data_IF_866364337302
#
_entry.id   IF_866364337302
#
_cell.length_a   1.000
_cell.length_b   1.000
_cell.length_c   1.000
_cell.angle_alpha   90.00
_cell.angle_beta   90.00
_cell.angle_gamma   90.00
#
_symmetry.space_group_name_H-M   'P 1'
#
loop_
_entity.id
_entity.type
_entity.pdbx_description
1 polymer ?
#
# COMPACT_ATOMS: atom_id res chain seq x y z
N UNK A 1 -33.72 30.43 23.40
CA UNK A 1 -33.92 30.62 22.08
C UNK A 1 -32.39 29.69 21.57
N UNK A 2 -32.52 28.28 21.28
CA UNK A 2 -31.75 27.28 20.62
C UNK A 2 -31.45 27.53 19.25
N UNK A 3 -30.12 27.95 19.30
CA UNK A 3 -28.48 28.14 18.17
C UNK A 3 -29.20 26.84 17.78
N UNK A 4 -29.46 26.21 16.63
CA UNK A 4 -29.36 24.65 16.29
C UNK A 4 -28.05 25.43 15.12
N UNK A 5 -26.93 24.51 15.91
CA UNK A 5 -26.16 24.40 15.00
C UNK A 5 -25.52 23.53 13.75
N UNK A 6 -26.20 23.87 12.31
CA UNK A 6 -26.03 23.25 11.20
C UNK A 6 -24.60 22.39 11.07
N UNK A 7 -23.84 21.51 11.68
CA UNK A 7 -22.36 21.13 10.97
C UNK A 7 -22.75 20.13 9.70
N UNK A 8 -22.68 21.18 8.69
CA UNK A 8 -22.63 20.62 7.50
C UNK A 8 -21.77 19.46 7.43
N UNK A 9 -21.76 18.13 7.38
CA UNK A 9 -21.32 17.20 7.01
C UNK A 9 -21.22 17.12 5.62
N UNK A 10 -20.06 17.88 4.97
CA UNK A 10 -19.32 17.23 3.95
C UNK A 10 -18.94 16.18 4.11
N UNK A 11 -19.41 15.14 3.61
CA UNK A 11 -18.85 13.82 3.80
C UNK A 11 -17.84 13.73 2.40
N UNK A 12 -16.72 14.22 2.79
CA UNK A 12 -15.30 14.01 1.65
C UNK A 12 -15.00 12.50 1.52
N UNK A 13 -15.47 12.03 0.19
CA UNK A 13 -14.40 11.08 -0.33
C UNK A 13 -13.51 11.22 -0.73
N UNK A 14 -12.47 11.77 0.70
CA UNK A 14 -11.20 12.36 0.70
C UNK A 14 -10.11 11.11 1.33
N UNK A 15 -9.38 10.52 0.80
CA UNK A 15 -8.02 9.96 0.93
C UNK A 15 -7.44 10.61 1.78
N UNK A 16 -7.11 10.03 3.46
CA UNK A 16 -6.53 10.25 4.41
C UNK A 16 -5.13 9.73 4.61
N UNK A 17 -3.99 10.32 5.00
CA UNK A 17 -2.64 9.63 6.00
C UNK A 17 -3.05 9.77 6.94
N UNK A 18 -2.59 8.01 7.57
CA UNK A 18 -2.62 7.21 8.77
C UNK A 18 -1.99 6.77 9.27
N UNK A 19 -0.44 7.17 8.19
CA UNK A 19 0.93 6.66 8.81
C UNK A 19 0.82 6.67 10.46
N UNK A 20 0.39 7.75 11.07
CA UNK A 20 0.60 8.17 13.02
C UNK A 20 -0.51 7.18 13.72
N UNK A 21 -1.06 6.15 13.08
CA UNK A 21 -2.16 6.12 13.90
C UNK A 21 -1.91 4.53 14.94
N UNK A 22 -2.57 4.54 15.49
CA UNK A 22 -1.88 2.96 16.54
C UNK A 22 -1.58 1.85 15.69
N UNK A 23 -2.80 1.44 14.97
CA UNK A 23 -2.68 0.39 14.23
C UNK A 23 -2.10 0.32 13.24
N UNK A 24 -1.26 0.95 12.75
CA UNK A 24 -0.08 1.38 11.88
C UNK A 24 1.46 1.42 11.71
N UNK A 25 1.50 1.65 13.26
CA UNK A 25 2.74 1.43 14.51
C UNK A 25 3.96 0.66 14.11
N UNK A 26 2.85 -0.88 14.20
CA UNK A 26 3.75 -2.00 13.53
C UNK A 26 4.80 -2.51 12.27
N UNK A 27 4.19 -1.37 11.31
CA UNK A 27 4.67 -1.36 9.95
C UNK A 27 5.25 -0.22 9.58
N UNK A 28 4.80 1.29 9.72
CA UNK A 28 5.14 2.63 9.48
C UNK A 28 6.78 2.70 10.62
N UNK A 29 7.12 3.69 9.29
CA UNK A 29 9.03 3.81 8.90
C UNK A 29 10.04 2.15 9.41
N UNK A 30 8.94 1.48 9.34
CA UNK A 30 9.65 -0.23 9.43
C UNK A 30 10.25 -0.40 8.31
N UNK A 31 11.65 -1.36 8.25
CA UNK A 31 12.41 -2.00 6.93
C UNK A 31 11.97 -2.96 7.14
N UNK A 32 11.93 -3.68 5.56
CA UNK A 32 11.65 -4.48 5.33
C UNK A 32 12.45 -5.62 4.21
N UNK A 33 13.01 -6.69 4.31
CA UNK A 33 13.68 -7.40 3.40
C UNK A 33 13.12 -7.99 2.59
N UNK A 34 13.40 -8.10 1.19
CA UNK A 34 12.73 -8.44 0.25
C UNK A 34 13.22 -10.12 0.09
N UNK A 35 12.22 -11.10 -0.34
CA UNK A 35 12.37 -12.43 0.46
C UNK A 35 12.66 -13.02 -1.30
N UNK A 36 11.71 -12.87 -2.16
CA UNK A 36 10.97 -12.73 -3.86
C UNK A 36 11.26 -11.31 -4.55
N UNK A 37 12.33 -11.45 -5.77
CA UNK A 37 12.02 -10.64 -6.39
C UNK A 37 11.16 -10.06 -6.84
N UNK A 38 10.86 -8.68 -6.86
CA UNK A 38 10.09 -7.87 -7.07
C UNK A 38 9.47 -6.86 -8.56
N UNK A 39 8.64 -6.89 -9.30
CA UNK A 39 8.45 -6.53 -10.23
C UNK A 39 8.02 -4.73 -9.97
N UNK A 40 8.87 -3.92 -10.39
CA UNK A 40 8.00 -2.02 -10.10
C UNK A 40 7.89 -1.78 -11.44
N UNK A 41 6.55 -1.18 -11.35
CA UNK A 41 5.78 -0.85 -12.65
C UNK A 41 5.41 0.74 -12.92
N UNK A 42 5.38 1.24 -13.40
CA UNK A 42 5.13 2.36 -13.85
C UNK A 42 3.55 2.92 -14.52
N UNK A 43 2.36 3.21 -14.31
CA UNK A 43 1.58 3.78 -15.36
C UNK A 43 1.80 4.67 -16.25
N UNK A 44 1.67 4.24 -17.41
CA UNK A 44 2.30 5.20 -18.58
C UNK A 44 3.72 5.61 -18.20
N UNK A 45 3.49 7.19 -18.74
CA UNK A 45 4.42 7.91 -18.65
C UNK A 45 4.69 9.05 -17.58
N UNK A 46 3.12 8.90 -16.79
CA UNK A 46 3.22 9.52 -15.52
C UNK A 46 3.76 9.70 -14.53
N UNK A 47 4.56 11.15 -13.80
CA UNK A 47 5.55 10.96 -12.76
C UNK A 47 4.85 11.51 -11.49
N UNK A 48 3.45 11.30 -11.76
CA UNK A 48 2.44 11.50 -10.48
C UNK A 48 1.83 10.65 -10.09
N UNK A 49 1.94 9.43 -10.63
CA UNK A 49 1.50 8.44 -10.21
C UNK A 49 2.47 7.38 -9.36
N UNK A 50 2.20 7.02 -8.07
CA UNK A 50 3.23 6.01 -7.49
C UNK A 50 3.73 4.58 -8.71
N UNK A 51 4.87 4.61 -8.54
CA UNK A 51 5.08 3.12 -9.09
C UNK A 51 4.21 1.81 -8.24
N UNK A 52 4.02 0.58 -8.88
CA UNK A 52 3.29 -0.12 -7.77
C UNK A 52 3.96 -1.56 -8.31
N UNK A 53 4.16 -1.98 -7.21
CA UNK A 53 4.77 -3.48 -7.31
C UNK A 53 4.54 -4.70 -6.29
N UNK A 54 4.85 -5.83 -7.51
CA UNK A 54 4.26 -7.37 -7.27
C UNK A 54 5.06 -8.45 -7.36
N UNK A 55 5.33 -9.56 -7.69
CA UNK A 55 5.97 -10.80 -7.79
C UNK A 55 5.48 -11.38 -9.52
N UNK A 56 6.41 -11.57 -10.07
CA UNK A 56 5.50 -12.23 -11.37
C UNK A 56 4.62 -13.31 -11.26
N UNK A 57 4.31 -13.93 -10.24
CA UNK A 57 3.21 -14.82 -9.79
C UNK A 57 1.79 -13.72 -10.07
N UNK A 58 1.92 -13.05 -8.75
CA UNK A 58 1.30 -12.23 -9.09
C UNK A 58 0.54 -11.59 -10.46
N UNK A 59 1.34 -11.24 -11.25
CA UNK A 59 0.92 -10.24 -12.65
C UNK A 59 -0.13 -10.86 -13.05
N UNK A 60 -0.13 -12.18 -13.25
CA UNK A 60 -1.14 -13.49 -13.41
C UNK A 60 -2.64 -12.92 -13.31
N UNK A 61 -2.95 -12.38 -12.15
CA UNK A 61 -4.18 -11.65 -11.16
C UNK A 61 -4.50 -10.12 -11.77
N UNK A 62 -3.85 -9.25 -12.66
CA UNK A 62 -3.85 -8.17 -13.40
C UNK A 62 -4.85 -8.27 -14.32
N UNK A 63 -5.93 -6.96 -14.50
CA UNK A 63 -6.16 -6.63 -15.79
C UNK A 63 -5.52 -6.94 -17.43
N UNK A 64 -6.39 -7.37 -17.86
CA UNK A 64 -6.07 -8.14 -19.48
C UNK A 64 -4.88 -6.91 -20.15
N UNK A 65 -5.48 -5.41 -20.15
CA UNK A 65 -4.71 -4.14 -20.00
C UNK A 65 -3.75 -4.04 -19.32
N UNK A 66 -3.31 -4.38 -18.47
CA UNK A 66 -2.00 -4.54 -17.39
C UNK A 66 -1.05 -3.91 -18.66
N UNK A 67 -0.67 -4.51 -18.80
CA UNK A 67 0.79 -4.54 -19.76
C UNK A 67 0.38 -3.45 -21.07
N UNK A 68 -0.51 -3.36 -21.28
CA UNK A 68 -0.96 -1.59 -22.12
C UNK A 68 -0.45 -0.79 -21.53
N UNK A 69 -0.73 -0.49 -20.15
CA UNK A 69 -1.30 0.67 -18.77
C UNK A 69 0.25 0.71 -18.21
N UNK A 70 0.89 -0.34 -18.27
CA UNK A 70 2.13 -0.31 -17.40
C UNK A 70 3.35 -0.97 -17.94
N UNK A 71 4.22 0.01 -17.66
CA UNK A 71 5.56 0.06 -18.60
C UNK A 71 6.77 -0.89 -16.34
N UNK A 72 7.07 -1.15 -17.10
CA UNK A 72 8.42 -2.59 -16.11
C UNK A 72 9.56 -1.40 -16.07
N UNK A 73 9.90 -0.95 -15.30
CA UNK A 73 10.63 0.45 -14.66
C UNK A 73 12.09 -0.41 -14.02
N UNK A 74 11.74 -1.11 -13.28
CA UNK A 74 12.73 -1.92 -12.56
C UNK A 74 12.36 -2.79 -11.60
N UNK A 75 13.17 -3.41 -10.65
CA UNK A 75 12.99 -5.00 -9.74
C UNK A 75 13.56 -4.52 -8.46
N UNK A 76 12.63 -4.98 -7.45
CA UNK A 76 13.75 -5.69 -5.91
C UNK A 76 14.14 -6.32 -6.11
N UNK A 77 15.66 -6.49 -5.81
CA UNK A 77 16.26 -7.84 -5.63
C UNK A 77 16.14 -8.52 -4.40
N UNK A 78 15.96 -10.30 -4.21
CA UNK A 78 16.45 -10.75 -2.72
C UNK A 78 17.22 -10.23 -2.00
N UNK A 79 16.95 -10.27 -0.63
CA UNK A 79 17.68 -8.97 0.19
C UNK A 79 17.77 -7.60 0.22
N UNK A 80 17.50 -7.19 -0.78
CA UNK A 80 16.97 -5.40 -0.48
C UNK A 80 16.03 -5.20 -0.43
N UNK A 81 16.43 -4.01 1.23
CA UNK A 81 15.91 -3.18 1.64
C UNK A 81 14.80 -2.66 1.54
N UNK A 82 13.53 -2.24 2.18
CA UNK A 82 12.35 -1.27 1.74
C UNK A 82 12.04 -0.63 3.04
N UNK A 83 11.71 0.30 3.09
CA UNK A 83 11.10 0.93 4.47
C UNK A 83 9.74 1.82 3.78
N UNK A 84 8.86 1.11 5.03
CA UNK A 84 7.20 1.76 4.68
C UNK A 84 7.61 3.36 4.72
N UNK A 85 6.94 4.48 4.51
CA UNK A 85 6.92 5.82 4.65
C UNK A 85 5.83 6.11 4.72
N UNK A 86 4.26 5.48 4.01
CA UNK A 86 3.39 6.49 4.50
C UNK A 86 2.15 5.31 4.02
N UNK A 87 1.14 5.41 4.82
CA UNK A 87 -0.19 4.54 4.89
C UNK A 87 -1.22 5.58 4.49
N UNK A 88 -2.43 4.93 3.64
CA UNK A 88 -3.03 6.06 3.25
C UNK A 88 -4.76 5.67 3.40
N UNK A 89 -5.21 5.76 3.88
CA UNK A 89 -7.03 5.49 4.06
C UNK A 89 -7.54 5.98 3.13
N UNK A 90 -7.88 4.95 1.96
CA UNK A 90 -8.15 5.49 0.42
C UNK A 90 -10.16 5.17 0.15
N UNK A 91 -10.52 5.98 0.44
CA UNK A 91 -12.27 5.65 0.38
C UNK A 91 -12.27 5.08 -1.41
N UNK A 92 -13.00 4.04 -1.32
CA UNK A 92 -13.20 2.65 -2.43
C UNK A 92 -14.80 2.63 -2.50
N UNK A 93 -15.05 3.66 -3.00
CA UNK A 93 -16.61 4.16 -3.70
C UNK A 93 -17.34 3.27 -2.34
N UNK A 94 -18.74 2.43 -2.96
CA UNK A 94 -19.61 2.08 -1.90
C UNK A 94 -18.84 0.39 -1.69
N UNK A 95 -17.67 -0.23 -2.12
CA UNK A 95 -16.84 -1.18 -1.64
C UNK A 95 -16.28 -1.28 -0.38
N UNK A 96 -16.49 0.42 0.04
CA UNK A 96 -15.51 0.56 1.30
C UNK A 96 -14.35 1.11 1.85
N UNK A 97 -13.37 0.86 2.64
CA UNK A 97 -12.25 1.62 2.78
C UNK A 97 -10.97 0.75 2.42
N UNK A 98 -10.24 1.42 1.84
CA UNK A 98 -8.68 0.63 1.72
C UNK A 98 -7.59 1.14 2.08
N UNK A 99 -6.45 0.69 2.68
CA UNK A 99 -5.45 1.29 3.08
C UNK A 99 -4.42 0.75 2.02
N UNK A 100 -3.57 1.80 1.53
CA UNK A 100 -2.92 2.00 0.51
C UNK A 100 -1.02 2.25 1.39
N UNK A 101 -0.29 1.45 0.94
CA UNK A 101 1.12 1.53 1.14
C UNK A 101 2.09 1.09 0.86
N UNK A 102 2.93 2.71 0.94
CA UNK A 102 3.71 3.19 0.29
C UNK A 102 5.00 2.66 0.80
N UNK A 103 6.17 2.43 0.46
CA UNK A 103 7.69 2.54 0.31
C UNK A 103 8.51 2.77 -0.52
N UNK A 104 9.64 2.95 -0.14
CA UNK A 104 10.59 3.40 -0.63
C UNK A 104 11.83 2.22 -0.38
N UNK A 105 12.94 2.41 -1.90
CA UNK A 105 14.32 1.63 -1.41
C UNK A 105 15.47 2.62 -1.76
N UNK A 106 16.41 2.19 -1.41
CA UNK A 106 17.99 3.14 -1.24
C UNK A 106 18.48 2.80 -3.26
N UNK A 107 18.15 1.59 -3.88
CA UNK A 107 18.54 1.07 -4.50
C UNK A 107 17.79 2.08 -5.43
N UNK A 108 16.93 2.55 -5.64
CA UNK A 108 15.50 3.16 -6.49
C UNK A 108 15.72 4.33 -5.98
N UNK A 109 16.59 5.15 -6.02
CA UNK A 109 16.75 6.55 -5.53
C UNK A 109 15.50 7.34 -4.70
N UNK A 110 15.30 6.38 -3.82
CA UNK A 110 13.96 6.62 -2.94
C UNK A 110 12.85 6.99 -3.92
N UNK A 111 12.50 6.44 -5.05
CA UNK A 111 11.29 6.00 -5.63
C UNK A 111 10.27 5.62 -4.86
N UNK A 112 9.51 6.19 -4.16
CA UNK A 112 7.83 6.09 -4.05
C UNK A 112 7.05 4.96 -5.10
N UNK A 113 6.79 3.77 -4.27
CA UNK A 113 6.52 2.40 -5.05
C UNK A 113 4.86 2.22 -3.95
N UNK A 114 4.04 1.73 -4.21
CA UNK A 114 3.01 1.51 -3.97
C UNK A 114 2.86 -0.38 -3.86
N UNK A 115 2.76 -0.66 -2.19
CA UNK A 115 2.92 -2.17 -2.43
C UNK A 115 1.29 -2.87 -2.33
N UNK A 116 1.61 -4.42 -2.85
CA UNK A 116 0.32 -4.73 -2.86
C UNK A 116 -0.89 -4.72 -1.44
N UNK A 117 -1.85 -3.98 -1.58
CA UNK A 117 -2.70 -3.51 -0.62
C UNK A 117 -3.59 -3.35 -1.20
N UNK A 118 -5.27 -4.23 -0.15
CA UNK A 118 -6.87 -3.94 -0.69
C UNK A 118 -6.68 -3.63 -2.36
N UNK A 119 -6.58 -3.90 -3.08
CA UNK A 119 -6.98 -3.97 -4.17
C UNK A 119 -7.01 -5.13 -5.88
N UNK A 120 -5.83 -5.62 -5.56
CA UNK A 120 -5.46 -6.71 -6.41
C UNK A 120 -6.22 -7.89 -5.51
N UNK A 121 -6.66 -9.18 -6.58
CA UNK A 121 -7.31 -9.99 -5.86
C UNK A 121 -7.33 -10.59 -4.01
N UNK A 122 -8.26 -11.46 -3.82
CA UNK A 122 -7.90 -12.16 -2.33
C UNK A 122 -6.82 -12.53 -2.39
N UNK A 123 -5.87 -12.75 -3.18
CA UNK A 123 -4.72 -13.96 -3.41
C UNK A 123 -3.37 -12.90 -3.28
N UNK A 124 -3.33 -11.62 -3.60
CA UNK A 124 -2.68 -11.05 -3.79
C UNK A 124 -2.06 -9.40 -2.85
N UNK A 125 -2.69 -9.28 -1.70
CA UNK A 125 -2.58 -9.09 -0.55
C UNK A 125 -1.71 -8.62 0.23
N UNK A 126 -0.65 -8.18 0.71
CA UNK A 126 0.36 -7.98 1.53
C UNK A 126 0.07 -7.80 2.79
N UNK A 127 -0.84 -7.01 3.05
CA UNK A 127 -1.04 -5.94 4.41
C UNK A 127 -2.99 -6.24 4.05
N UNK A 128 -3.31 -6.98 5.47
CA UNK A 128 -4.88 -7.09 5.69
C UNK A 128 -4.92 -6.40 7.21
N UNK A 129 -6.09 -6.12 7.55
CA UNK A 129 -6.99 -5.35 8.91
C UNK A 129 -6.58 -7.21 9.08
N UNK A 130 -6.40 -7.46 10.50
CA UNK A 130 -6.98 -8.35 11.15
C UNK A 130 -8.58 -8.84 11.29
N UNK A 131 -9.36 -7.79 10.93
CA UNK A 131 -10.90 -8.59 10.49
C UNK A 131 -11.45 -7.39 9.11
N UNK A 132 -12.12 -8.34 7.95
CA UNK A 132 -12.53 -7.52 6.95
C UNK A 132 -13.49 -6.98 7.27
N UNK A 133 -14.34 -7.43 8.35
CA UNK A 133 -15.89 -6.39 8.59
C UNK A 133 -15.94 -5.23 9.55
N UNK A 134 -14.61 -5.26 10.25
CA UNK A 134 -14.96 -4.07 11.17
C UNK A 134 -13.36 -3.36 11.25
N UNK A 135 -13.07 -2.22 10.84
CA UNK A 135 -11.83 -1.63 10.97
C UNK A 135 -12.20 -1.32 12.52
N UNK A 136 -11.67 -2.25 13.92
CA UNK A 136 -11.53 -1.85 14.94
C UNK A 136 -10.20 -1.02 15.45
N UNK A 137 -9.62 0.05 15.64
CA UNK A 137 -8.69 0.88 16.34
C UNK A 137 -7.04 0.55 17.31
N UNK A 138 -8.27 -0.75 17.34
CA UNK A 138 -6.98 -1.88 18.23
C UNK A 138 -6.79 -2.77 17.52
N UNK A 139 -6.96 -2.85 16.22
CA UNK A 139 -6.33 -4.13 15.66
C UNK A 139 -5.23 -3.44 14.83
N UNK A 140 -4.27 -4.53 14.15
CA UNK A 140 -3.17 -3.68 13.62
C UNK A 140 -2.97 -4.54 12.55
N UNK A 141 -1.77 -3.44 11.42
CA UNK A 141 -2.22 -4.11 9.79
C UNK A 141 -0.79 -5.06 9.76
N UNK A 142 -1.63 -6.43 9.62
CA UNK A 142 -0.61 -7.35 9.77
C UNK A 142 -0.03 -7.64 8.15
N UNK A 143 1.01 -8.41 7.83
CA UNK A 143 2.13 -8.51 6.80
C UNK A 143 1.40 -10.10 6.41
N UNK A 144 0.55 -10.38 5.37
CA UNK A 144 0.34 -11.77 5.02
C UNK A 144 0.66 -12.63 3.55
N UNK A 145 2.09 -11.62 3.69
CA UNK A 145 2.92 -12.17 2.30
C UNK A 145 4.29 -12.72 2.78
N UNK A 146 4.50 -13.84 2.05
CA UNK A 146 6.12 -14.61 2.16
C UNK A 146 7.15 -13.91 1.16
N UNK A 147 6.73 -12.98 0.42
CA UNK A 147 7.54 -11.76 -0.78
C UNK A 147 8.78 -10.51 -0.08
N UNK A 148 8.19 -10.31 1.40
CA UNK A 148 8.82 -9.74 2.47
C UNK A 148 8.74 -10.32 3.68
N UNK A 149 9.76 -9.61 4.27
CA UNK A 149 9.69 -10.08 6.04
C UNK A 149 10.03 -8.79 6.43
N UNK A 150 9.92 -8.40 7.60
CA UNK A 150 10.30 -7.52 8.97
C UNK A 150 11.98 -7.62 8.76
N UNK A 151 12.80 -6.97 9.15
CA UNK A 151 14.19 -6.80 9.16
C UNK A 151 14.81 -5.45 10.15
N UNK A 152 15.49 -6.00 10.66
CA UNK A 152 16.34 -5.10 12.04
C UNK A 152 17.29 -4.10 11.15
N UNK A 153 17.85 -4.46 9.83
CA UNK A 153 18.35 -3.55 9.21
C UNK A 153 17.50 -3.04 8.22
N UNK A 154 17.66 -1.36 8.69
CA UNK A 154 17.22 0.08 7.61
C UNK A 154 17.78 0.85 6.80
N UNK A 155 17.27 1.21 5.58
CA UNK A 155 18.08 2.31 4.87
C UNK A 155 17.99 3.77 5.24
#
# INVERSE_FOLDING_TARGET
>A
MRYVIFILMLSGCTSVVVSDADFAKNINQKCFSVEKPLNIYRFGKSTSNPHIVFTEESKSTMPIDFDEKYELVGTLSTKELIKIIEIVDYPYGSAGRCWKIYAVSKKHNGKKFELPSCWMDHTTVWFSPHSISRVNINQKIELVTDSIKPSEECI
#
